data_IF_442217324591
#
_entry.id   IF_442217324591
#
_cell.length_a   1.000
_cell.length_b   1.000
_cell.length_c   1.000
_cell.angle_alpha   90.00
_cell.angle_beta   90.00
_cell.angle_gamma   90.00
#
_symmetry.space_group_name_H-M   'P 1'
#
loop_
_entity.id
_entity.type
_entity.pdbx_description
1 polymer ?
#
# COMPACT_ATOMS: atom_id res chain seq x y z
N UNK A 1 10.08 11.99 -11.09
CA UNK A 1 9.48 11.56 -9.59
C UNK A 1 9.55 13.26 -8.64
N UNK A 2 8.52 13.51 -8.13
CA UNK A 2 7.95 14.87 -7.40
C UNK A 2 8.33 14.81 -6.29
N UNK A 3 8.43 15.83 -5.66
CA UNK A 3 8.74 16.30 -4.30
C UNK A 3 7.22 16.41 -3.46
N UNK A 4 6.04 16.13 -4.22
CA UNK A 4 4.81 15.82 -3.51
C UNK A 4 4.58 14.79 -2.94
N UNK A 5 5.09 13.44 -3.42
CA UNK A 5 5.38 12.67 -2.39
C UNK A 5 5.80 12.06 -1.66
N UNK A 6 6.72 13.11 -0.87
CA UNK A 6 7.02 13.51 1.06
C UNK A 6 5.41 13.94 1.33
N UNK A 7 4.81 13.89 1.04
CA UNK A 7 3.74 14.77 1.66
C UNK A 7 2.58 14.14 1.90
N UNK A 8 2.04 12.77 0.91
CA UNK A 8 1.22 12.08 0.46
C UNK A 8 0.76 11.10 2.02
N UNK A 9 1.73 10.90 2.77
CA UNK A 9 1.15 10.33 4.02
C UNK A 9 0.11 11.63 4.56
N UNK A 10 -0.06 12.79 4.43
CA UNK A 10 -0.93 13.38 4.85
C UNK A 10 -2.34 13.36 4.84
N UNK A 11 -2.45 13.59 2.79
CA UNK A 11 -3.73 12.83 2.23
C UNK A 11 -3.98 11.25 2.84
N UNK A 12 -3.19 10.43 2.40
CA UNK A 12 -3.32 8.91 3.14
C UNK A 12 -4.54 8.90 4.59
N UNK A 13 -3.87 9.67 5.63
CA UNK A 13 -4.14 9.87 6.87
C UNK A 13 -5.62 10.27 6.33
N UNK A 14 -5.96 11.71 5.97
CA UNK A 14 -7.41 12.13 5.49
C UNK A 14 -8.21 11.21 5.29
N UNK A 15 -7.73 10.31 4.13
CA UNK A 15 -8.49 9.55 3.23
C UNK A 15 -8.82 8.42 3.98
N UNK A 16 -7.96 7.39 5.03
CA UNK A 16 -8.36 6.91 6.10
C UNK A 16 -9.40 7.62 7.27
N UNK A 17 -9.17 8.63 7.38
CA UNK A 17 -10.15 9.31 8.56
C UNK A 17 -11.25 8.96 8.27
N UNK A 18 -11.65 9.75 6.66
CA UNK A 18 -12.91 9.90 6.32
C UNK A 18 -13.38 8.52 5.77
N UNK A 19 -12.51 7.54 5.34
CA UNK A 19 -13.39 6.12 5.56
C UNK A 19 -13.81 5.98 7.10
N UNK A 20 -13.39 5.91 8.10
CA UNK A 20 -13.22 5.29 9.21
C UNK A 20 -14.64 5.81 9.76
N UNK A 21 -14.80 7.20 9.44
CA UNK A 21 -15.80 8.12 9.63
C UNK A 21 -17.28 7.70 9.16
N UNK A 22 -16.88 7.34 7.93
CA UNK A 22 -18.00 6.67 7.20
C UNK A 22 -18.81 5.19 7.47
N UNK A 23 -17.63 4.48 8.40
CA UNK A 23 -17.64 3.10 8.68
C UNK A 23 -18.45 2.83 10.24
N UNK A 24 -19.65 3.54 10.58
CA UNK A 24 -20.05 3.72 11.45
C UNK A 24 -21.75 2.82 11.64
N UNK A 25 -21.65 1.45 10.78
CA UNK A 25 -22.49 0.38 10.67
C UNK A 25 -22.24 -0.10 11.96
N UNK A 26 -23.65 -0.83 12.23
CA UNK A 26 -23.85 -1.50 13.25
C UNK A 26 -23.61 -3.56 13.10
N UNK A 27 -23.08 -3.44 12.02
CA UNK A 27 -22.53 -4.79 11.14
C UNK A 27 -21.66 -5.62 12.59
N UNK A 28 -21.97 -6.81 12.47
CA UNK A 28 -21.15 -7.95 13.51
C UNK A 28 -19.98 -7.90 13.63
N UNK A 29 -19.45 -7.75 12.28
CA UNK A 29 -18.05 -8.29 11.67
C UNK A 29 -17.14 -6.49 11.63
N UNK A 30 -15.64 -6.97 11.94
CA UNK A 30 -15.06 -5.80 11.85
C UNK A 30 -14.82 -5.91 10.59
N UNK A 31 -14.51 -4.03 9.81
CA UNK A 31 -14.49 -3.71 8.88
C UNK A 31 -12.91 -3.76 8.56
N UNK A 32 -12.58 -4.41 7.55
CA UNK A 32 -11.13 -4.28 7.15
C UNK A 32 -10.87 -3.85 5.53
N UNK A 33 -10.20 -2.89 5.34
CA UNK A 33 -9.64 -2.40 3.95
C UNK A 33 -8.45 -2.62 3.50
N UNK A 34 -8.24 -3.16 2.52
CA UNK A 34 -7.03 -3.30 1.61
C UNK A 34 -6.91 -2.66 0.50
N UNK A 35 -5.87 -1.54 0.95
CA UNK A 35 -5.06 -0.70 -0.23
C UNK A 35 -4.33 -1.03 -1.21
N UNK A 36 -4.44 -0.56 -2.44
CA UNK A 36 -3.70 -1.19 -3.12
C UNK A 36 -2.11 -0.32 -3.64
N UNK A 37 -1.10 -0.61 -2.91
CA UNK A 37 0.31 0.04 -3.04
C UNK A 37 0.70 0.21 -4.60
N UNK A 38 0.92 1.28 -4.72
CA UNK A 38 1.10 1.88 -6.05
C UNK A 38 2.75 3.25 -5.72
N UNK A 39 3.23 2.74 -7.30
CA UNK A 39 4.34 3.67 -7.50
C UNK A 39 3.62 4.71 -8.01
N UNK A 40 3.47 6.05 -7.45
CA UNK A 40 3.30 7.25 -8.04
C UNK A 40 4.82 7.99 -8.31
N UNK A 41 4.47 8.30 -9.55
CA UNK A 41 5.78 9.01 -10.55
C UNK A 41 5.56 10.86 -9.88
N UNK A 42 4.42 11.23 -10.09
CA UNK A 42 3.63 12.21 -9.59
C UNK A 42 2.37 12.52 -8.88
N UNK A 43 2.12 13.36 -8.24
CA UNK A 43 1.04 13.60 -6.93
C UNK A 43 0.54 15.00 -7.23
N UNK A 44 0.81 15.70 -8.36
CA UNK A 44 0.10 17.02 -8.98
C UNK A 44 -1.54 16.54 -9.14
N UNK A 45 -1.52 14.66 -9.98
CA UNK A 45 -2.79 15.11 -10.35
C UNK A 45 -3.58 14.67 -8.85
N UNK A 46 -4.92 14.57 -8.66
CA UNK A 46 -6.04 14.26 -7.67
C UNK A 46 -5.43 12.39 -7.38
N UNK A 47 -5.41 12.89 -6.21
CA UNK A 47 -5.42 11.53 -5.56
C UNK A 47 -6.27 10.52 -5.43
N UNK A 48 -5.65 8.84 -6.69
CA UNK A 48 -6.39 8.04 -6.00
C UNK A 48 -6.40 6.92 -5.56
N UNK A 49 -6.97 6.34 -4.82
CA UNK A 49 -7.07 5.35 -3.94
C UNK A 49 -7.91 3.96 -4.24
N UNK A 50 -7.45 2.60 -4.80
CA UNK A 50 -7.89 1.62 -5.19
C UNK A 50 -8.13 0.70 -3.80
N UNK A 51 -9.13 0.25 -3.50
CA UNK A 51 -9.93 -0.45 -2.42
C UNK A 51 -10.34 -1.63 -2.48
N UNK A 52 -9.98 -2.43 -1.91
CA UNK A 52 -11.15 -3.80 -1.73
C UNK A 52 -11.96 -3.35 -0.13
N UNK A 53 -12.89 -3.54 -0.04
CA UNK A 53 -13.58 -3.70 1.16
C UNK A 53 -13.88 -5.41 0.86
N UNK A 54 -13.54 -5.95 2.41
CA UNK A 54 -14.03 -7.21 2.47
C UNK A 54 -15.46 -7.45 3.47
N UNK A 55 -16.01 -8.28 3.31
CA UNK A 55 -17.08 -8.56 3.92
C UNK A 55 -17.34 -10.08 4.40
N UNK A 56 -17.78 -10.02 5.89
CA UNK A 56 -17.78 -11.68 6.51
C UNK A 56 -19.23 -11.54 5.89
N UNK A 57 -19.63 -12.85 5.85
CA UNK A 57 -20.50 -13.32 5.69
C UNK A 57 -20.85 -13.39 7.25
N UNK A 58 -21.76 -12.59 7.95
CA UNK A 58 -22.48 -13.18 9.45
C UNK A 58 -22.99 -14.11 9.34
N UNK A 59 -22.34 -15.14 10.96
CA UNK A 59 -22.56 -17.06 10.98
C UNK A 59 -24.25 -17.23 11.43
N UNK A 60 -24.89 -16.43 10.68
CA UNK A 60 -26.41 -16.46 11.00
C UNK A 60 -27.09 -17.51 9.36
N UNK A 61 -26.22 -18.32 8.61
CA UNK A 61 -26.37 -19.18 8.00
C UNK A 61 -26.16 -20.91 8.15
N UNK A 62 -27.37 -21.57 8.37
CA UNK A 62 -26.83 -23.20 8.37
C UNK A 62 -25.37 -23.26 7.87
N UNK A 63 -24.72 -24.28 8.27
CA UNK A 63 -23.40 -25.31 8.03
C UNK A 63 -23.20 -25.34 6.85
N UNK A 64 -22.30 -24.31 6.40
CA UNK A 64 -21.68 -24.89 4.52
C UNK A 64 -21.91 -23.99 3.45
N UNK A 65 -20.53 -23.59 3.36
CA UNK A 65 -19.86 -22.23 2.33
C UNK A 65 -20.72 -20.63 2.48
N UNK A 66 -20.15 -20.42 3.45
CA UNK A 66 -20.18 -18.44 3.55
C UNK A 66 -18.86 -18.35 3.32
N UNK A 67 -18.93 -17.82 1.77
CA UNK A 67 -17.57 -17.15 1.10
C UNK A 67 -17.62 -15.54 1.56
N UNK A 68 -16.79 -15.37 1.83
CA UNK A 68 -16.89 -13.64 2.12
C UNK A 68 -16.81 -12.82 0.49
N UNK A 69 -16.99 -12.02 0.64
CA UNK A 69 -17.37 -11.18 -0.27
C UNK A 69 -16.40 -9.72 -0.87
N UNK A 70 -16.01 -9.52 -1.64
CA UNK A 70 -15.07 -8.60 -2.16
C UNK A 70 -15.53 -7.47 -2.97
N UNK A 71 -15.27 -6.38 -2.47
CA UNK A 71 -16.06 -4.83 -3.34
C UNK A 71 -15.20 -3.80 -3.50
N UNK A 72 -14.58 -4.08 -4.57
CA UNK A 72 -13.49 -3.42 -5.49
C UNK A 72 -14.07 -1.81 -5.92
N UNK A 73 -13.21 -0.67 -5.27
CA UNK A 73 -13.27 0.57 -5.38
C UNK A 73 -12.61 1.59 -5.55
N UNK A 74 -13.08 2.07 -6.07
CA UNK A 74 -12.13 3.41 -6.82
C UNK A 74 -12.57 4.52 -5.83
N UNK A 75 -11.69 5.41 -5.59
CA UNK A 75 -12.25 6.85 -4.72
C UNK A 75 -11.10 7.85 -5.08
N UNK A 76 -11.38 8.81 -5.51
CA UNK A 76 -10.84 10.12 -6.26
C UNK A 76 -10.86 10.97 -4.99
N UNK A 77 -9.79 12.16 -4.77
CA UNK A 77 -9.61 13.30 -4.37
C UNK A 77 -10.34 14.00 -5.62
N UNK A 78 -11.65 14.95 -5.04
CA UNK A 78 -11.85 16.09 -5.66
C UNK A 78 -11.91 17.45 -4.63
N UNK A 79 -11.44 18.56 -5.09
CA UNK A 79 -12.17 19.71 -4.68
C UNK A 79 -13.62 19.88 -4.64
N UNK A 80 -14.25 20.47 -3.44
CA UNK A 80 -15.63 20.59 -3.90
C UNK A 80 -16.65 21.18 -5.17
N UNK A 81 -15.42 22.45 -5.35
CA UNK A 81 -15.86 23.48 -6.35
C UNK A 81 -16.02 23.18 -7.72
N UNK A 82 -14.64 21.97 -8.15
CA UNK A 82 -14.28 21.46 -9.77
C UNK A 82 -15.78 20.74 -10.29
N UNK A 83 -16.20 19.66 -9.30
CA UNK A 83 -16.94 18.65 -9.80
C UNK A 83 -18.23 19.14 -10.77
N UNK A 84 -18.71 20.59 -10.30
CA UNK A 84 -20.08 20.90 -10.73
C UNK A 84 -18.98 21.45 -12.15
N UNK A 85 -18.25 21.51 -12.79
CA UNK A 85 -17.89 22.03 -13.86
C UNK A 85 -17.45 20.57 -14.69
N UNK A 86 -17.08 19.46 -13.78
CA UNK A 86 -16.31 18.25 -14.48
C UNK A 86 -17.77 17.68 -15.65
N UNK A 87 -19.00 17.96 -14.58
CA UNK A 87 -20.04 16.70 -15.07
C UNK A 87 -20.77 17.92 -16.25
N UNK A 88 -20.69 19.43 -16.20
CA UNK A 88 -21.46 20.40 -16.85
C UNK A 88 -20.12 20.36 -18.37
N UNK A 89 -19.42 19.79 -18.59
CA UNK A 89 -18.82 19.54 -19.44
C UNK A 89 -18.36 18.49 -20.66
N UNK A 90 -18.99 17.59 -20.10
CA UNK A 90 -19.11 16.14 -20.93
C UNK A 90 -17.84 15.59 -21.65
N UNK A 91 -16.75 16.01 -20.52
CA UNK A 91 -15.34 15.88 -21.11
C UNK A 91 -14.74 14.51 -21.24
N UNK A 92 -14.02 14.22 -22.16
CA UNK A 92 -13.30 12.77 -22.72
C UNK A 92 -11.92 12.97 -21.85
N UNK A 93 -11.65 11.80 -20.98
CA UNK A 93 -10.52 11.24 -20.59
C UNK A 93 -9.40 10.72 -21.78
N UNK A 94 -8.34 11.20 -22.04
CA UNK A 94 -7.27 10.16 -22.49
C UNK A 94 -6.75 9.05 -22.33
N UNK A 95 -6.33 8.38 -23.21
CA UNK A 95 -6.57 6.83 -23.18
C UNK A 95 -5.13 6.18 -22.08
N UNK A 96 -6.11 5.00 -21.34
CA UNK A 96 -5.92 3.68 -20.83
C UNK A 96 -7.02 2.99 -20.81
N UNK A 97 -7.20 2.19 -22.44
CA UNK A 97 -8.03 0.51 -22.46
C UNK A 97 -9.29 1.41 -22.04
N UNK A 98 -9.83 1.23 -23.07
CA UNK A 98 -11.84 1.97 -23.01
C UNK A 98 -12.29 0.30 -23.07
N UNK A 99 -13.11 0.52 -22.27
CA UNK A 99 -14.38 -0.26 -22.25
C UNK A 99 -15.22 0.44 -21.67
N UNK A 100 -15.97 1.18 -23.14
CA UNK A 100 -17.28 2.04 -23.62
C UNK A 100 -18.63 0.99 -22.96
N UNK A 101 -19.18 1.77 -21.95
CA UNK A 101 -20.01 1.93 -21.57
C UNK A 101 -21.37 3.01 -21.48
N UNK A 102 -22.40 2.52 -21.88
CA UNK A 102 -23.55 3.95 -22.11
C UNK A 102 -24.05 4.99 -21.24
N UNK A 103 -23.26 5.95 -21.88
CA UNK A 103 -23.39 7.15 -20.58
C UNK A 103 -25.10 6.92 -20.58
N UNK A 104 -25.54 6.29 -19.04
CA UNK A 104 -27.04 7.00 -18.85
C UNK A 104 -27.04 8.63 -18.07
N UNK A 105 -27.95 9.45 -18.54
CA UNK A 105 -28.24 10.71 -18.19
C UNK A 105 -27.46 11.20 -16.92
N UNK A 106 -26.55 12.01 -17.31
CA UNK A 106 -25.85 12.73 -15.73
C UNK A 106 -26.62 13.64 -15.12
N UNK A 107 -27.37 14.05 -15.76
CA UNK A 107 -28.54 15.36 -14.96
C UNK A 107 -29.35 15.56 -13.65
N UNK A 108 -29.71 14.14 -13.40
CA UNK A 108 -30.21 13.67 -12.25
C UNK A 108 -30.05 12.93 -10.83
N UNK A 109 -28.28 12.40 -11.18
CA UNK A 109 -27.77 11.99 -10.40
C UNK A 109 -27.72 13.05 -8.61
N UNK A 110 -28.55 13.05 -7.65
CA UNK A 110 -27.86 13.75 -6.52
C UNK A 110 -26.54 13.56 -5.71
N UNK A 111 -25.78 14.63 -5.68
CA UNK A 111 -24.30 14.42 -5.28
C UNK A 111 -24.29 14.33 -3.93
N UNK A 112 -24.82 13.13 -3.21
CA UNK A 112 -24.85 13.13 -1.56
C UNK A 112 -23.43 12.39 -0.81
N UNK A 113 -23.35 13.24 0.54
CA UNK A 113 -22.49 12.34 1.49
C UNK A 113 -22.75 10.76 1.77
N UNK A 114 -22.04 9.91 1.89
CA UNK A 114 -22.48 8.60 2.03
C UNK A 114 -22.19 8.67 3.62
N UNK A 115 -23.77 7.96 4.18
CA UNK A 115 -23.58 8.34 5.50
C UNK A 115 -22.96 6.60 6.40
N UNK A 116 -23.29 5.71 5.50
CA UNK A 116 -22.63 4.30 5.64
C UNK A 116 -22.27 3.54 4.32
N UNK A 117 -20.64 3.17 4.32
CA UNK A 117 -19.78 2.90 3.49
C UNK A 117 -20.42 1.71 3.06
N UNK A 118 -21.13 0.64 3.98
CA UNK A 118 -21.17 -0.93 3.84
C UNK A 118 -22.81 -1.10 3.43
N UNK A 119 -23.64 0.12 3.98
CA UNK A 119 -25.26 0.13 2.86
C UNK A 119 -24.88 1.18 1.55
N UNK A 120 -23.98 1.64 1.01
CA UNK A 120 -23.43 2.10 0.12
C UNK A 120 -23.28 1.06 -0.83
N UNK A 121 -21.87 0.26 -0.47
CA UNK A 121 -21.56 -0.74 -1.23
C UNK A 121 -22.38 -2.04 -1.19
N UNK A 122 -23.29 -2.30 -0.40
CA UNK A 122 -24.38 -3.45 -1.03
C UNK A 122 -25.37 -3.26 -1.25
N UNK A 123 -25.42 -1.92 -1.59
CA UNK A 123 -26.93 -1.07 -2.70
C UNK A 123 -26.56 -1.70 -4.17
N UNK A 124 -27.61 -0.52 -4.51
CA UNK A 124 -27.92 -1.12 -6.40
C UNK A 124 -26.92 -0.78 -7.10
N UNK A 125 -26.75 -1.56 -8.29
CA UNK A 125 -25.91 -1.23 -9.24
C UNK A 125 -25.62 0.48 -10.27
N UNK A 126 -25.57 1.31 -9.63
CA UNK A 126 -24.76 2.66 -9.91
C UNK A 126 -23.34 2.81 -9.72
N UNK A 127 -22.60 2.78 -10.60
CA UNK A 127 -20.87 2.70 -10.73
C UNK A 127 -20.55 4.30 -9.68
N UNK A 128 -21.45 5.09 -9.60
CA UNK A 128 -21.15 6.08 -8.52
C UNK A 128 -21.53 5.93 -7.19
N UNK A 129 -20.93 5.78 -6.08
CA UNK A 129 -22.13 5.42 -4.31
C UNK A 129 -22.21 6.58 -3.69
N UNK A 130 -21.39 7.93 -3.94
CA UNK A 130 -21.24 9.40 -3.25
C UNK A 130 -20.15 9.37 -2.95
N UNK A 131 -19.93 10.61 -1.90
CA UNK A 131 -18.29 10.99 -1.75
C UNK A 131 -18.50 10.93 -0.57
N UNK A 132 -16.87 10.68 0.21
CA UNK A 132 -16.94 10.48 1.72
C UNK A 132 -16.22 12.40 2.16
N UNK A 133 -16.69 13.01 3.19
CA UNK A 133 -16.50 14.26 3.75
C UNK A 133 -15.23 14.10 5.14
N UNK A 134 -14.78 14.93 5.21
CA UNK A 134 -14.82 15.47 6.56
C UNK A 134 -14.81 16.45 6.99
N UNK A 135 -15.35 16.96 7.84
CA UNK A 135 -16.20 17.86 8.61
C UNK A 135 -15.57 19.16 8.71
N UNK A 136 -14.10 18.74 8.79
CA UNK A 136 -13.42 19.80 8.67
C UNK A 136 -12.53 20.37 7.72
N UNK A 137 -12.58 19.83 6.65
CA UNK A 137 -11.60 19.89 5.40
C UNK A 137 -12.63 20.13 3.95
N UNK A 138 -12.17 21.17 3.34
CA UNK A 138 -12.84 21.04 1.84
C UNK A 138 -12.95 19.88 0.98
N UNK A 139 -12.34 18.96 1.06
CA UNK A 139 -11.84 18.05 0.16
C UNK A 139 -13.11 16.79 0.11
N UNK A 140 -13.66 16.14 -0.83
CA UNK A 140 -14.37 15.26 -1.31
C UNK A 140 -13.46 13.66 -1.58
N UNK A 141 -13.93 13.02 -1.04
CA UNK A 141 -13.71 11.53 -1.68
C UNK A 141 -14.97 10.86 -2.09
N UNK A 142 -15.01 10.87 -4.21
CA UNK A 142 -15.79 10.40 -4.76
C UNK A 142 -15.47 8.99 -4.67
N UNK A 143 -16.41 8.21 -4.30
CA UNK A 143 -16.32 6.84 -4.46
C UNK A 143 -17.22 6.34 -5.59
N UNK A 144 -16.43 5.28 -6.17
CA UNK A 144 -17.01 4.46 -7.35
C UNK A 144 -16.65 3.10 -7.11
N UNK A 145 -17.90 2.42 -7.54
CA UNK A 145 -17.58 0.64 -8.01
C UNK A 145 -16.81 0.42 -8.66
N UNK A 146 -16.07 -0.41 -9.09
CA UNK A 146 -15.22 -0.92 -9.65
C UNK A 146 -15.68 -2.52 -10.09
N UNK A 147 -15.75 -3.26 -9.36
CA UNK A 147 -16.20 -4.71 -9.41
C UNK A 147 -16.76 -5.25 -7.84
N UNK A 148 -17.90 -6.36 -7.96
CA UNK A 148 -18.26 -7.07 -6.66
C UNK A 148 -18.09 -8.62 -7.30
N UNK A 149 -17.39 -8.94 -6.00
CA UNK A 149 -17.40 -10.57 -6.62
C UNK A 149 -18.02 -11.04 -5.28
N UNK A 150 -18.62 -12.25 -5.54
CA UNK A 150 -19.52 -12.72 -4.52
C UNK A 150 -18.42 -13.62 -3.47
N UNK A 151 -17.45 -14.05 -3.99
CA UNK A 151 -16.37 -15.08 -3.63
C UNK A 151 -14.91 -14.01 -3.43
N UNK A 152 -14.30 -13.74 -2.55
CA UNK A 152 -13.41 -13.66 -2.04
C UNK A 152 -12.20 -13.90 -2.84
N UNK A 153 -11.59 -13.55 -4.14
CA UNK A 153 -10.14 -13.96 -5.08
C UNK A 153 -9.41 -14.96 -3.93
N UNK A 154 -8.27 -16.00 -4.04
CA UNK A 154 -7.39 -16.30 -3.77
C UNK A 154 -6.57 -15.39 -3.61
N UNK A 155 -4.97 -15.32 -2.53
CA UNK A 155 -4.43 -14.19 -1.97
C UNK A 155 -3.29 -15.33 -1.34
N UNK A 156 -2.20 -14.37 -1.59
CA UNK A 156 -1.14 -15.37 -1.61
C UNK A 156 -0.10 -13.96 -0.33
N UNK A 157 0.95 -14.32 0.12
CA UNK A 157 1.86 -13.12 0.96
C UNK A 157 3.04 -13.38 0.16
N UNK A 158 4.00 -11.68 -0.04
CA UNK A 158 5.08 -11.94 -0.15
C UNK A 158 6.37 -12.42 0.60
N UNK A 159 5.70 -12.80 1.97
CA UNK A 159 6.77 -14.50 2.32
C UNK A 159 6.23 -15.53 1.32
N UNK A 160 4.91 -16.02 1.59
CA UNK A 160 4.38 -17.31 0.32
C UNK A 160 5.40 -17.14 -0.75
N UNK A 161 5.39 -16.14 -1.55
CA UNK A 161 6.29 -16.09 -2.99
C UNK A 161 7.71 -16.31 -3.06
N UNK A 162 8.19 -15.81 -1.83
CA UNK A 162 9.75 -15.55 -1.43
C UNK A 162 9.95 -17.13 -1.44
N UNK A 163 8.93 -17.61 -0.62
CA UNK A 163 9.43 -18.99 0.16
C UNK A 163 9.53 -20.13 -1.09
N UNK A 164 8.86 -20.02 -2.30
CA UNK A 164 9.01 -20.52 -3.49
C UNK A 164 7.35 -21.39 -3.74
N UNK A 165 6.29 -21.19 -2.77
CA UNK A 165 4.91 -21.87 -2.67
C UNK A 165 4.08 -21.45 -3.82
N UNK A 166 4.55 -20.19 -4.86
CA UNK A 166 3.47 -19.54 -5.47
C UNK A 166 4.15 -19.79 -7.10
N UNK A 167 3.67 -19.95 -8.14
CA UNK A 167 3.48 -20.57 -9.79
C UNK A 167 3.21 -20.11 -10.74
N UNK A 168 3.52 -18.68 -11.69
CA UNK A 168 5.51 -19.12 -11.67
C UNK A 168 6.09 -18.47 -11.04
N UNK A 169 7.15 -18.48 -10.58
CA UNK A 169 7.81 -17.74 -9.72
C UNK A 169 8.30 -16.45 -9.79
N UNK A 170 8.77 -15.60 -9.14
CA UNK A 170 8.63 -13.96 -9.89
C UNK A 170 9.64 -13.40 -10.73
N UNK A 171 9.86 -13.27 -11.72
CA UNK A 171 10.50 -13.00 -12.64
C UNK A 171 11.37 -11.86 -11.93
N UNK A 172 12.65 -11.40 -12.45
CA UNK A 172 13.60 -10.46 -12.42
C UNK A 172 12.70 -9.22 -12.56
N UNK A 173 12.65 -9.10 -13.45
CA UNK A 173 11.55 -7.54 -13.60
C UNK A 173 10.30 -7.28 -13.10
N UNK A 174 9.59 -8.52 -12.48
CA UNK A 174 8.67 -8.42 -11.91
C UNK A 174 9.12 -7.74 -10.08
N UNK A 175 10.62 -8.49 -9.61
CA UNK A 175 10.76 -8.31 -8.53
C UNK A 175 11.19 -6.94 -8.55
N UNK A 176 12.22 -6.18 -9.00
CA UNK A 176 12.17 -4.79 -9.19
C UNK A 176 11.07 -3.84 -9.41
N UNK A 177 10.25 -4.08 -10.08
CA UNK A 177 8.56 -3.45 -10.51
C UNK A 177 8.27 -3.87 -8.53
N UNK A 178 7.93 -4.47 -8.22
CA UNK A 178 7.57 -4.69 -6.42
C UNK A 178 8.79 -4.15 -5.64
N UNK A 179 9.27 -3.96 -5.60
CA UNK A 179 10.38 -3.35 -4.55
C UNK A 179 10.34 -1.86 -5.06
N UNK A 180 9.87 -1.40 -6.34
CA UNK A 180 9.94 -0.19 -6.59
C UNK A 180 8.38 0.32 -6.04
N UNK A 181 7.46 -0.44 -6.05
CA UNK A 181 6.15 -0.30 -5.36
C UNK A 181 6.50 -0.14 -4.39
N UNK A 182 6.49 -1.16 -3.21
CA UNK A 182 6.64 -1.38 -2.19
C UNK A 182 7.85 -0.15 -1.09
N UNK A 183 8.82 0.24 -1.56
CA UNK A 183 9.47 1.05 -1.53
C UNK A 183 9.06 2.78 -1.31
N UNK A 184 8.25 2.92 -2.77
CA UNK A 184 7.51 4.16 -2.99
C UNK A 184 5.90 3.91 -2.00
N UNK A 185 5.48 3.36 -1.66
CA UNK A 185 4.27 3.15 -1.21
C UNK A 185 4.73 2.93 0.29
N UNK A 186 5.65 2.63 0.87
CA UNK A 186 6.33 2.89 2.46
C UNK A 186 6.85 4.58 2.50
N UNK A 187 7.48 4.89 1.24
CA UNK A 187 7.31 6.80 1.43
C UNK A 187 6.08 6.98 1.53
N UNK A 188 5.12 6.95 0.80
CA UNK A 188 3.98 7.55 1.05
C UNK A 188 3.12 7.25 2.00
N UNK A 189 3.43 6.70 2.76
CA UNK A 189 2.24 5.77 3.86
C UNK A 189 2.89 5.64 5.50
N UNK A 190 4.42 5.57 5.32
CA UNK A 190 4.97 5.95 7.01
C UNK A 190 4.69 7.43 7.69
N UNK A 191 3.86 6.85 8.65
CA UNK A 191 3.52 7.81 9.50
C UNK A 191 1.62 8.12 9.43
N UNK A 192 0.88 7.81 8.69
CA UNK A 192 -0.19 7.27 8.55
C UNK A 192 -0.88 6.14 9.18
N UNK A 193 -2.31 5.83 9.22
CA UNK A 193 -2.63 4.64 9.80
C UNK A 193 -2.61 3.74 8.99
N UNK A 194 -2.31 3.61 7.63
CA UNK A 194 -1.96 2.23 7.02
C UNK A 194 -0.49 2.18 7.12
N UNK A 195 0.55 2.79 7.59
CA UNK A 195 1.35 2.55 7.87
C UNK A 195 2.34 3.44 9.64
N UNK A 196 1.25 2.81 10.61
CA UNK A 196 1.59 3.62 11.60
C UNK A 196 3.32 2.89 12.24
N UNK A 197 4.40 3.93 12.45
CA UNK A 197 5.43 4.34 12.49
C UNK A 197 5.82 3.73 13.88
N UNK A 198 5.26 3.82 15.32
CA UNK A 198 5.21 3.61 16.51
C UNK A 198 4.21 2.55 16.90
N UNK A 199 3.05 1.61 16.43
CA UNK A 199 2.39 0.55 16.67
C UNK A 199 2.99 -0.74 16.23
N UNK A 200 3.07 -1.56 16.55
CA UNK A 200 3.77 -3.01 16.45
C UNK A 200 4.72 -3.30 15.62
N UNK A 201 5.88 -3.77 16.46
CA UNK A 201 7.11 -4.59 15.59
C UNK A 201 7.17 -4.67 14.48
N UNK A 202 5.32 -5.06 13.00
CA UNK A 202 5.33 -5.73 12.09
C UNK A 202 4.42 -5.44 11.28
N UNK A 203 4.15 -3.79 10.90
CA UNK A 203 3.01 -3.27 10.59
C UNK A 203 3.29 -3.22 8.90
N UNK A 204 4.97 -3.38 8.61
CA UNK A 204 5.32 -3.41 6.79
C UNK A 204 6.24 -4.58 6.90
N UNK A 205 5.79 -5.89 6.71
CA UNK A 205 6.67 -6.87 6.26
C UNK A 205 6.44 -7.22 5.21
N UNK A 206 7.12 -8.52 4.84
CA UNK A 206 6.35 -9.76 3.85
C UNK A 206 5.42 -10.24 4.02
N UNK A 207 4.88 -10.73 5.34
CA UNK A 207 3.43 -11.09 5.62
C UNK A 207 2.44 -10.33 5.39
N UNK A 208 2.86 -9.17 5.82
CA UNK A 208 1.66 -7.88 5.92
C UNK A 208 1.17 -7.25 4.29
N UNK A 209 1.94 -7.39 2.76
CA UNK A 209 2.07 -7.29 2.26
C UNK A 209 1.21 -8.59 0.57
N UNK A 210 0.78 -8.84 0.72
CA UNK A 210 -0.79 -9.41 0.17
C UNK A 210 -0.83 -9.34 -1.33
N UNK A 211 -1.24 -10.42 -2.10
CA UNK A 211 -1.29 -10.03 -3.70
C UNK A 211 -2.86 -11.09 -3.96
N UNK A 212 -3.51 -10.97 -4.70
CA UNK A 212 -4.94 -11.37 -5.23
C UNK A 212 -4.39 -12.09 -6.27
N UNK A 213 -5.33 -13.32 -6.67
CA UNK A 213 -5.48 -13.75 -7.82
C UNK A 213 -6.30 -13.06 -9.01
N UNK A 214 -6.18 -13.01 -10.05
CA UNK A 214 -6.54 -12.72 -11.05
C UNK A 214 -7.99 -12.95 -10.99
N UNK A 215 -9.25 -12.47 -11.04
CA UNK A 215 -10.68 -12.90 -10.93
C UNK A 215 -11.00 -13.57 -12.24
N UNK A 216 -10.29 -13.52 -13.33
CA UNK A 216 -10.39 -14.25 -14.53
C UNK A 216 -9.33 -15.47 -15.04
N UNK A 217 -8.76 -15.49 -14.20
CA UNK A 217 -7.75 -16.66 -14.00
C UNK A 217 -7.12 -16.90 -12.82
N UNK A 218 -7.84 -17.72 -11.43
CA UNK A 218 -7.61 -18.02 -9.98
C UNK A 218 -6.22 -18.66 -9.89
N UNK A 219 -5.51 -19.16 -10.67
CA UNK A 219 -4.48 -19.97 -10.34
C UNK A 219 -3.38 -18.86 -10.97
N UNK A 220 -3.10 -17.65 -11.30
CA UNK A 220 -2.38 -16.45 -11.70
C UNK A 220 -3.09 -15.51 -10.78
N UNK A 221 -1.55 -15.07 -10.02
CA UNK A 221 -1.43 -13.99 -8.91
C UNK A 221 -1.09 -12.60 -9.47
N UNK A 222 -1.88 -11.59 -9.11
CA UNK A 222 -1.49 -10.69 -9.87
C UNK A 222 -0.11 -9.56 -9.09
N UNK A 223 0.96 -10.06 -9.40
CA UNK A 223 2.32 -9.82 -8.83
C UNK A 223 2.51 -8.09 -8.88
N UNK A 224 2.07 -7.46 -9.83
CA UNK A 224 1.94 -6.02 -9.92
C UNK A 224 1.11 -5.11 -9.27
N UNK A 225 0.29 -6.25 -7.72
CA UNK A 225 -0.69 -5.44 -7.49
C UNK A 225 -1.03 -5.41 -6.14
N UNK A 226 0.28 -5.06 -5.22
CA UNK A 226 0.34 -5.52 -3.67
C UNK A 226 -0.69 -4.71 -2.98
N UNK A 227 -1.14 -5.64 -2.19
CA UNK A 227 -1.82 -4.18 -1.08
C UNK A 227 -1.84 -4.66 0.25
N UNK A 228 -1.98 -3.55 1.16
CA UNK A 228 -2.24 -4.19 2.51
C UNK A 228 -3.15 -3.85 3.27
N UNK A 229 -3.50 -4.49 4.47
CA UNK A 229 -4.96 -4.62 4.80
C UNK A 229 -4.56 -3.87 6.37
N UNK A 230 -5.73 -3.18 6.31
CA UNK A 230 -6.01 -2.75 7.72
C UNK A 230 -7.46 -2.78 8.70
N UNK A 231 -7.54 -2.95 9.53
CA UNK A 231 -8.50 -3.10 10.38
C UNK A 231 -9.21 -1.67 10.94
N UNK A 232 -10.38 -0.89 10.66
CA UNK A 232 -10.56 0.39 11.15
C UNK A 232 -10.48 0.26 12.63
N UNK A 233 -10.64 -0.54 13.50
CA UNK A 233 -11.11 -0.27 15.05
C UNK A 233 -9.70 -0.97 15.33
N UNK A 234 -8.24 -1.31 14.92
CA UNK A 234 -7.16 -1.12 14.98
C UNK A 234 -6.32 -0.30 15.67
N UNK A 235 -7.21 1.13 15.17
CA UNK A 235 -6.15 2.21 14.61
C UNK A 235 -6.96 3.19 15.46
N UNK A 236 -7.76 2.81 16.39
CA UNK A 236 -8.97 3.97 16.81
C UNK A 236 -8.61 4.10 18.26
N UNK A 237 -8.01 5.18 18.61
CA UNK A 237 -7.33 5.66 19.77
C UNK A 237 -7.81 5.31 20.87
N UNK A 238 -6.87 4.36 21.34
CA UNK A 238 -7.04 3.55 22.70
C UNK A 238 -7.26 5.00 23.59
N UNK A 239 -8.10 5.27 24.80
CA UNK A 239 -8.14 6.14 25.23
C UNK A 239 -7.24 6.66 26.09
N UNK A 240 -6.43 6.62 26.47
CA UNK A 240 -4.85 7.18 26.82
C UNK A 240 -4.65 8.44 26.15
N UNK A 241 -5.46 9.12 26.98
CA UNK A 241 -4.73 10.93 26.51
C UNK A 241 -3.28 10.98 26.59
N UNK A 242 -2.84 11.29 25.77
CA UNK A 242 -1.30 11.50 25.37
C UNK A 242 -1.50 12.38 24.18
N UNK A 243 -1.15 13.74 24.90
CA UNK A 243 -1.09 14.76 23.79
C UNK A 243 0.02 14.15 22.76
N UNK A 244 -0.45 14.69 21.65
CA UNK A 244 0.81 14.45 20.58
C UNK A 244 1.58 15.81 20.86
N UNK A 245 2.58 15.77 21.39
CA UNK A 245 3.54 16.66 21.45
C UNK A 245 4.66 16.45 20.67
N UNK A 246 4.68 17.69 19.55
CA UNK A 246 5.59 17.26 18.60
C UNK A 246 6.88 16.54 18.71
N UNK A 247 7.24 15.36 18.43
CA UNK A 247 8.83 14.70 18.93
C UNK A 247 9.54 15.34 18.32
N UNK A 248 10.56 15.75 19.34
CA UNK A 248 11.97 16.61 18.79
C UNK A 248 12.66 15.49 17.61
N UNK A 249 13.56 16.26 16.71
CA UNK A 249 14.11 15.58 15.63
C UNK A 249 15.34 14.25 16.14
N UNK A 250 15.74 14.16 17.19
CA UNK A 250 16.38 13.03 17.32
C UNK A 250 15.16 11.54 17.71
N UNK A 251 14.55 12.07 18.32
CA UNK A 251 13.12 10.87 18.69
C UNK A 251 12.92 10.49 16.95
N UNK A 252 12.17 11.76 16.12
CA UNK A 252 11.62 11.40 14.57
C UNK A 252 12.42 10.27 14.10
N UNK A 253 14.24 10.15 14.12
CA UNK A 253 14.98 9.17 13.59
C UNK A 253 14.75 8.19 13.46
N UNK A 254 14.63 7.87 15.14
CA UNK A 254 15.22 6.61 15.82
C UNK A 254 13.57 6.01 15.35
N UNK A 255 12.27 6.59 15.09
CA UNK A 255 11.55 6.08 14.85
C UNK A 255 11.18 5.51 13.49
N UNK A 256 11.77 5.87 12.63
CA UNK A 256 11.69 5.65 11.59
C UNK A 256 13.06 4.42 11.10
N UNK A 257 14.14 5.04 11.60
CA UNK A 257 15.30 3.60 11.47
C UNK A 257 14.56 1.94 11.17
N UNK A 258 14.02 1.35 12.19
CA UNK A 258 13.68 0.60 12.38
C UNK A 258 12.70 0.16 11.21
N UNK A 259 11.87 0.94 10.80
CA UNK A 259 11.18 1.10 9.48
C UNK A 259 12.04 0.61 8.00
N UNK A 260 12.88 1.53 8.08
CA UNK A 260 13.61 1.77 6.71
C UNK A 260 14.95 0.85 6.73
N UNK A 261 15.22 -0.32 8.22
CA UNK A 261 15.72 -1.26 8.01
C UNK A 261 14.98 -2.57 7.10
N UNK A 262 14.10 -2.79 8.06
CA UNK A 262 12.89 -3.75 7.96
C UNK A 262 12.43 -3.29 6.07
N UNK A 263 12.47 -2.49 5.31
CA UNK A 263 12.62 -2.19 4.20
C UNK A 263 13.82 -2.77 3.35
N UNK A 264 14.87 -1.75 3.82
CA UNK A 264 15.77 -2.78 3.31
C UNK A 264 16.00 -4.12 2.94
N UNK A 265 15.74 -5.15 4.07
CA UNK A 265 15.70 -6.50 4.20
C UNK A 265 14.53 -6.73 2.90
N UNK A 266 13.27 -6.41 3.33
CA UNK A 266 12.50 -6.58 2.04
C UNK A 266 12.79 -6.32 0.46
N UNK A 267 13.69 -5.24 0.45
CA UNK A 267 14.51 -5.27 -1.15
C UNK A 267 15.09 -6.14 -1.33
N UNK A 268 16.00 -6.47 -0.12
CA UNK A 268 17.51 -7.69 -0.36
C UNK A 268 16.60 -8.66 -0.74
N UNK A 269 15.50 -9.47 0.10
CA UNK A 269 14.38 -11.06 -0.48
C UNK A 269 14.36 -10.35 -1.78
N UNK A 270 13.44 -9.55 -2.29
CA UNK A 270 13.38 -9.55 -3.47
C UNK A 270 13.99 -9.66 -4.44
N UNK A 271 15.34 -8.92 -4.29
CA UNK A 271 16.25 -8.75 -5.67
C UNK A 271 16.65 -10.64 -5.86
N UNK A 272 17.36 -11.48 -4.31
CA UNK A 272 17.40 -12.73 -5.04
C UNK A 272 16.18 -13.73 -5.04
N UNK A 273 15.27 -13.01 -4.43
CA UNK A 273 14.19 -13.83 -4.54
C UNK A 273 13.78 -14.86 -3.73
N UNK A 274 14.49 -14.77 -2.30
CA UNK A 274 14.66 -15.71 -1.29
C UNK A 274 14.62 -14.96 0.19
N UNK A 275 13.84 -15.78 1.26
CA UNK A 275 13.70 -14.78 2.14
C UNK A 275 14.83 -14.91 2.53
N UNK A 276 15.29 -14.12 3.94
CA UNK A 276 16.80 -13.41 4.91
C UNK A 276 16.62 -15.01 5.42
N UNK A 277 15.86 -15.53 5.98
CA UNK A 277 16.15 -16.80 6.81
C UNK A 277 16.73 -17.92 5.81
N UNK A 278 16.62 -18.18 5.38
CA UNK A 278 17.42 -19.12 3.96
C UNK A 278 19.43 -18.57 3.85
N UNK A 279 19.46 -17.72 4.27
CA UNK A 279 20.55 -17.47 4.02
C UNK A 279 21.93 -17.48 4.49
N UNK A 280 23.20 -18.18 4.07
CA UNK A 280 24.13 -18.37 5.20
C UNK A 280 24.10 -16.85 6.37
N UNK A 281 24.44 -15.72 6.02
CA UNK A 281 24.43 -14.90 6.27
C UNK A 281 23.44 -14.59 7.57
N UNK A 282 22.51 -15.33 7.80
CA UNK A 282 21.40 -15.28 8.98
C UNK A 282 21.89 -16.52 9.98
N UNK A 283 22.06 -17.32 9.20
CA UNK A 283 22.36 -18.93 10.30
C UNK A 283 23.88 -18.60 11.11
N UNK A 284 24.49 -17.78 10.68
CA UNK A 284 25.97 -16.83 11.39
C UNK A 284 25.12 -16.36 12.87
N UNK A 285 23.92 -16.34 13.08
CA UNK A 285 23.34 -15.46 14.24
C UNK A 285 22.18 -16.89 14.75
N UNK A 286 22.43 -16.57 16.54
CA UNK A 286 21.47 -17.48 16.82
C UNK A 286 19.57 -17.00 16.56
N UNK A 287 18.55 -17.74 17.19
CA UNK A 287 17.11 -17.24 16.98
C UNK A 287 16.83 -15.92 17.38
N UNK A 288 17.67 -15.39 18.53
CA UNK A 288 17.47 -14.52 18.94
C UNK A 288 16.55 -14.89 20.67
N UNK A 289 16.95 -14.29 21.66
CA UNK A 289 16.27 -14.28 23.02
C UNK A 289 15.13 -13.45 23.32
N UNK A 290 14.86 -12.67 22.40
CA UNK A 290 13.92 -11.50 22.17
C UNK A 290 13.60 -11.09 20.83
N UNK A 291 12.33 -9.85 20.74
CA UNK A 291 12.24 -9.54 19.26
C UNK A 291 12.86 -8.52 19.38
N UNK A 292 13.56 -7.94 19.82
CA UNK A 292 14.74 -7.09 19.73
C UNK A 292 15.83 -7.52 19.05
N UNK A 293 16.69 -8.39 19.48
CA UNK A 293 17.77 -9.00 19.51
C UNK A 293 17.68 -10.11 18.15
N UNK A 294 16.27 -10.56 17.95
CA UNK A 294 16.07 -11.18 16.35
C UNK A 294 16.45 -10.52 15.38
N UNK A 295 15.79 -8.55 15.05
CA UNK A 295 15.67 -7.95 14.13
C UNK A 295 17.02 -7.41 14.50
N UNK A 296 17.49 -7.10 15.29
CA UNK A 296 19.01 -6.88 15.05
C UNK A 296 20.10 -8.06 14.19
N UNK A 297 19.75 -8.85 14.60
CA UNK A 297 20.63 -10.24 14.15
C UNK A 297 19.93 -10.45 12.77
N UNK A 298 18.58 -10.06 12.21
CA UNK A 298 18.43 -9.76 10.53
C UNK A 298 18.95 -8.54 10.01
N UNK A 299 18.68 -7.24 10.85
CA UNK A 299 19.82 -5.95 9.99
C UNK A 299 21.34 -6.38 10.18
N UNK A 300 21.91 -7.09 11.31
CA UNK A 300 23.56 -7.49 10.43
C UNK A 300 23.39 -8.85 9.82
N UNK A 301 22.62 -9.55 9.26
CA UNK A 301 22.73 -10.60 8.36
C UNK A 301 22.79 -9.76 6.80
N UNK A 302 21.31 -8.62 7.17
CA UNK A 302 21.20 -8.19 5.65
C UNK A 302 22.50 -7.30 5.29
N UNK A 303 23.11 -6.75 6.24
CA UNK A 303 24.25 -5.79 5.90
C UNK A 303 25.08 -6.60 5.24
N UNK A 304 25.46 -7.98 6.11
CA UNK A 304 26.73 -8.98 5.38
C UNK A 304 25.97 -9.66 4.04
N UNK A 305 24.51 -9.74 3.86
CA UNK A 305 24.57 -9.88 2.76
C UNK A 305 24.07 -9.26 1.57
N UNK A 306 24.30 -7.96 1.81
CA UNK A 306 24.22 -6.70 0.75
C UNK A 306 25.14 -6.40 0.14
N UNK A 307 26.25 -6.97 0.62
CA UNK A 307 27.85 -7.21 -0.78
C UNK A 307 27.35 -8.09 -1.59
N UNK A 308 26.81 -8.53 -1.59
CA UNK A 308 26.17 -9.69 -3.10
C UNK A 308 25.42 -8.95 -3.86
N UNK A 309 24.56 -7.47 -3.52
CA UNK A 309 23.94 -7.20 -4.52
C UNK A 309 23.77 -6.46 -5.53
N UNK A 310 25.31 -6.27 -5.86
CA UNK A 310 25.82 -5.42 -7.19
C UNK A 310 25.94 -6.45 -7.82
N UNK A 311 25.96 -7.42 -7.50
CA UNK A 311 26.92 -8.71 -8.45
C UNK A 311 25.11 -8.96 -9.08
N UNK A 312 24.60 -9.26 -8.39
CA UNK A 312 23.25 -9.83 -8.23
C UNK A 312 21.92 -8.54 -9.34
N UNK A 313 22.09 -7.24 -8.73
CA UNK A 313 21.25 -6.05 -9.42
C UNK A 313 21.97 -5.27 -9.67
N UNK A 314 23.06 -4.94 -10.18
CA UNK A 314 23.74 -3.65 -9.91
C UNK A 314 24.18 -2.79 -9.49
N UNK A 315 24.68 -1.68 -8.90
CA UNK A 315 25.32 -0.61 -8.86
C UNK A 315 23.95 0.18 -7.61
N UNK A 316 23.25 0.31 -8.51
CA UNK A 316 21.83 1.04 -8.57
C UNK A 316 20.99 0.25 -6.94
N UNK A 317 20.82 -0.67 -7.50
CA UNK A 317 20.30 -1.51 -6.43
C UNK A 317 20.38 -1.80 -5.10
N UNK A 318 22.32 -1.75 -5.08
CA UNK A 318 22.82 -2.43 -4.04
C UNK A 318 22.73 -0.68 -3.15
N UNK A 319 23.04 0.42 -3.83
CA UNK A 319 23.00 1.76 -3.13
C UNK A 319 21.97 1.43 -2.25
N UNK A 320 20.49 1.61 -3.30
CA UNK A 320 19.31 1.57 -2.53
C UNK A 320 18.94 0.99 -1.33
N UNK A 321 19.42 -0.48 -1.26
CA UNK A 321 19.29 -1.21 0.31
C UNK A 321 20.21 -0.62 1.10
N UNK A 322 21.66 -0.52 0.72
CA UNK A 322 22.32 0.45 1.75
C UNK A 322 22.14 1.02 2.57
N UNK A 323 21.22 2.48 1.80
CA UNK A 323 20.71 3.59 2.22
C UNK A 323 19.50 3.23 3.29
N UNK A 324 19.06 2.18 3.09
CA UNK A 324 17.86 1.62 3.96
C UNK A 324 18.65 0.58 5.02
N UNK A 325 19.46 0.26 5.11
CA UNK A 325 20.30 -0.46 6.02
C UNK A 325 20.80 0.41 7.43
N UNK A 326 21.69 1.30 6.50
CA UNK A 326 23.04 1.72 7.06
C UNK A 326 22.77 3.16 7.05
N UNK A 327 22.81 4.04 5.54
CA UNK A 327 23.36 4.69 5.30
C UNK A 327 22.53 6.24 6.04
N UNK A 328 20.71 5.70 5.70
CA UNK A 328 19.66 6.80 6.59
C UNK A 328 20.27 7.32 7.65
N UNK A 329 20.86 7.16 8.43
CA UNK A 329 21.32 7.06 10.38
C UNK A 329 22.48 8.42 10.29
N UNK A 330 22.45 8.89 9.03
CA UNK A 330 23.73 10.13 8.66
C UNK A 330 22.97 11.33 8.32
N UNK A 331 21.81 10.86 7.66
CA UNK A 331 21.01 11.64 7.33
C UNK A 331 19.81 12.63 8.51
N UNK A 332 19.78 14.23 8.12
CA UNK A 332 18.77 15.13 8.96
C UNK A 332 17.27 14.17 9.60
N UNK A 333 17.02 13.98 10.23
CA UNK A 333 15.83 13.46 10.42
C UNK A 333 14.46 14.36 9.91
N UNK A 334 14.48 15.29 9.56
CA UNK A 334 13.25 16.16 9.15
C UNK A 334 13.37 16.38 7.34
N UNK A 335 14.60 15.40 7.08
CA UNK A 335 14.75 15.22 5.54
C UNK A 335 14.73 13.95 5.01
N UNK A 336 14.66 12.28 5.20
CA UNK A 336 14.39 11.63 5.06
C UNK A 336 13.30 10.94 4.15
N UNK A 337 12.56 11.86 3.71
CA UNK A 337 11.68 11.20 3.31
C UNK A 337 12.11 12.05 1.54
N UNK A 338 12.87 13.04 1.85
CA UNK A 338 13.54 13.76 0.53
C UNK A 338 14.71 13.17 0.06
N UNK A 339 15.16 12.32 1.16
CA UNK A 339 16.74 11.68 0.60
C UNK A 339 16.14 10.47 0.31
N UNK A 340 15.04 9.77 0.96
CA UNK A 340 14.51 8.05 0.19
C UNK A 340 14.04 8.33 -1.15
N UNK A 341 13.32 9.27 -1.20
CA UNK A 341 13.05 9.52 -2.67
C UNK A 341 14.23 9.61 -3.81
N UNK A 342 15.70 10.10 -3.46
CA UNK A 342 16.43 10.38 -4.35
C UNK A 342 17.72 9.27 -3.83
N UNK A 343 17.71 8.43 -3.17
CA UNK A 343 18.44 7.51 -2.63
C UNK A 343 18.36 6.16 -2.84
N UNK A 344 16.67 5.86 -2.53
CA UNK A 344 16.08 4.79 -3.01
C UNK A 344 15.16 4.52 -4.46
N UNK A 345 14.30 5.65 -4.17
CA UNK A 345 13.29 5.54 -4.94
C UNK A 345 13.90 5.47 -7.10
N UNK A 346 14.31 6.63 -6.71
CA UNK A 346 15.52 7.27 -8.15
C UNK A 346 16.17 5.76 -8.76
N UNK A 347 17.12 5.08 -7.84
CA UNK A 347 18.35 4.16 -8.42
C UNK A 347 17.16 2.88 -8.81
N UNK A 348 15.97 2.84 -8.16
CA UNK A 348 15.46 1.29 -7.87
C UNK A 348 14.10 1.83 -9.41
N UNK A 349 13.94 3.14 -9.89
CA UNK A 349 13.24 3.51 -10.71
C UNK A 349 14.21 2.86 -11.90
N UNK A 350 15.62 3.31 -12.11
CA UNK A 350 16.51 3.32 -13.07
C UNK A 350 16.18 1.37 -13.56
N UNK A 351 16.60 0.79 -12.41
CA UNK A 351 16.89 -0.87 -12.75
C UNK A 351 15.30 -1.23 -12.80
N UNK A 352 14.15 -0.52 -12.87
CA UNK A 352 13.36 -0.96 -13.63
C UNK A 352 12.85 -0.15 -15.38
N UNK A 353 13.54 0.55 -15.55
CA UNK A 353 13.54 0.99 -16.73
C UNK A 353 14.65 0.87 -17.53
N UNK A 354 15.20 0.22 -17.30
CA UNK A 354 16.80 -0.48 -17.52
C UNK A 354 15.86 -2.14 -18.52
N UNK A 355 15.01 -2.49 -18.14
CA UNK A 355 14.12 -3.40 -18.83
C UNK A 355 13.19 -3.60 -20.23
N UNK A 356 12.95 -1.56 -19.60
CA UNK A 356 12.16 -0.85 -21.15
C UNK A 356 13.34 -1.17 -22.00
N UNK A 357 14.11 -0.91 -21.53
CA UNK A 357 15.08 -0.38 -22.92
C UNK A 357 15.94 -1.50 -23.52
N UNK A 358 15.82 -2.59 -22.68
CA UNK A 358 16.09 -3.68 -23.50
C UNK A 358 15.12 -4.52 -24.43
N UNK A 359 14.02 -3.99 -24.00
CA UNK A 359 12.68 -4.70 -25.11
C UNK A 359 13.15 -3.93 -26.56
N UNK A 360 13.73 -2.59 -26.35
CA UNK A 360 13.63 -2.03 -27.67
C UNK A 360 15.19 -1.96 -28.76
N UNK A 361 15.69 -3.27 -28.34
CA UNK A 361 16.90 -3.93 -28.70
C UNK A 361 16.47 -5.29 -29.31
#
# INVERSE_FOLDING_TARGET
>A
MDASLCRFWQTAAAFFRALAAACRCQCPSDHAASLLLQHRANCKEKAIFEIVFKKDPGASGPMGTASQEAYYTRIEEHDGHELLKAMADGGRCSPAITLQLPAKDPATAKIEPIKSLCQSLCGSHTDYRGYLNLPDEDKRYHVYSVAHHVTMPRSVTLAQILNGEVRPPLTRKGSYTVALIIASSFLQLLDSPWLPSATSSRAFDKLSIVFLADPSDPNVFLLNRPQISRMFRELAPKNNSSSIQPSSAPQRLADVSVPLARLGITLLELCFRSPLERQHWRTLYGPGASDNEREGFDVLAAIGWLREVADEAGPDYAAAVLWCLASHKTAPADRWREDMLREVLRPLQRCVDSFKLAECV
#
